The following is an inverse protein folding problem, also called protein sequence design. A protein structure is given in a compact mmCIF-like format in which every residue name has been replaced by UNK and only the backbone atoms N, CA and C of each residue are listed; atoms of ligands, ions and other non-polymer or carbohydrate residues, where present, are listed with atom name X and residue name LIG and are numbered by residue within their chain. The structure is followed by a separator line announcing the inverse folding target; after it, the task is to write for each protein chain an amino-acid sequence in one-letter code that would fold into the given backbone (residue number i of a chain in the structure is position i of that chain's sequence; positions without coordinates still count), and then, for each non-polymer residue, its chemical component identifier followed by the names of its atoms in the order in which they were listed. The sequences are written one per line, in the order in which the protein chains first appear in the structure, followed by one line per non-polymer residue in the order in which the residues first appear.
data_IF_854395079977
#
_entry.id   IF_854395079977
#
_cell.length_a   1.000
_cell.length_b   1.000
_cell.length_c   1.000
_cell.angle_alpha   90.00
_cell.angle_beta   90.00
_cell.angle_gamma   90.00
#
_symmetry.space_group_name_H-M   'P 1'
#
loop_
_entity.id
_entity.type
_entity.pdbx_description
1 polymer ?
#
# COMPACT_ATOMS: atom_id res chain seq x y z
N UNK A 1 3.53 -32.58 18.72
CA UNK A 1 2.85 -34.29 19.76
C UNK A 1 4.39 -34.22 20.74
N UNK A 2 5.53 -34.88 20.17
CA UNK A 2 6.78 -34.61 21.62
C UNK A 2 6.63 -33.44 22.33
N UNK A 3 6.72 -32.24 21.30
CA UNK A 3 6.91 -31.24 21.78
C UNK A 3 5.47 -30.35 23.04
N UNK A 4 4.36 -30.70 22.58
CA UNK A 4 3.42 -30.67 23.83
C UNK A 4 3.57 -31.90 24.80
N UNK A 5 3.72 -33.01 24.70
CA UNK A 5 4.39 -33.82 25.81
C UNK A 5 5.03 -33.34 26.97
N UNK A 6 6.18 -32.83 26.30
CA UNK A 6 7.57 -32.59 27.28
C UNK A 6 7.10 -30.97 27.79
N UNK A 7 6.46 -30.19 26.75
CA UNK A 7 5.53 -28.68 27.77
C UNK A 7 4.52 -29.31 28.96
N UNK A 8 4.02 -30.32 29.06
CA UNK A 8 3.45 -30.45 29.73
C UNK A 8 3.97 -31.58 30.98
N UNK A 9 4.84 -32.34 30.88
CA UNK A 9 5.61 -33.19 31.88
C UNK A 9 7.37 -32.78 31.85
N UNK A 10 7.44 -32.27 30.91
CA UNK A 10 9.44 -32.22 30.75
C UNK A 10 9.79 -31.16 32.02
N UNK A 11 11.02 -30.97 32.08
CA UNK A 11 11.68 -30.25 32.74
C UNK A 11 12.23 -28.96 31.61
N UNK A 12 12.27 -27.79 32.07
CA UNK A 12 12.62 -26.66 31.37
C UNK A 12 13.66 -27.00 30.22
N UNK A 13 14.89 -27.58 30.86
CA UNK A 13 16.02 -28.09 30.02
C UNK A 13 15.87 -29.32 29.20
N UNK A 14 14.86 -29.91 29.44
CA UNK A 14 14.43 -31.19 28.11
C UNK A 14 13.52 -30.81 27.33
N UNK A 15 12.82 -29.91 27.37
CA UNK A 15 11.78 -29.31 26.55
C UNK A 15 12.67 -28.44 25.92
N UNK A 16 13.69 -27.57 26.12
CA UNK A 16 14.84 -26.24 25.54
C UNK A 16 15.40 -27.48 24.58
N UNK A 17 15.57 -28.77 24.97
CA UNK A 17 16.47 -29.58 24.05
C UNK A 17 15.75 -29.99 22.88
N UNK A 18 14.33 -30.81 23.30
CA UNK A 18 13.46 -31.02 22.38
C UNK A 18 13.31 -30.20 21.40
N UNK A 19 13.23 -28.60 21.60
CA UNK A 19 12.90 -27.57 20.18
C UNK A 19 14.10 -27.63 19.40
N UNK A 20 15.03 -26.95 20.52
CA UNK A 20 16.42 -27.03 19.82
C UNK A 20 16.70 -28.41 18.47
N UNK A 21 16.38 -29.31 19.01
CA UNK A 21 16.92 -30.52 18.27
C UNK A 21 15.95 -30.75 16.75
N UNK A 22 14.54 -29.98 17.01
CA UNK A 22 13.25 -30.08 16.04
C UNK A 22 14.10 -28.92 15.14
N UNK A 23 14.55 -27.69 15.53
CA UNK A 23 15.26 -26.85 14.57
C UNK A 23 16.18 -27.17 13.57
N UNK A 24 16.84 -28.18 14.79
CA UNK A 24 18.05 -28.04 13.84
C UNK A 24 18.10 -29.58 12.70
N UNK A 25 16.83 -30.02 13.06
CA UNK A 25 16.56 -31.28 12.00
C UNK A 25 15.61 -30.46 10.84
N UNK A 26 15.06 -29.39 11.09
CA UNK A 26 14.38 -29.08 9.88
C UNK A 26 13.21 -29.00 9.79
N UNK A 27 12.54 -30.09 10.57
CA UNK A 27 11.12 -30.77 10.84
C UNK A 27 10.02 -29.76 11.51
N UNK A 28 10.81 -28.46 11.57
CA UNK A 28 9.86 -27.17 12.56
C UNK A 28 8.77 -26.28 11.30
N UNK A 29 7.68 -26.43 12.31
CA UNK A 29 6.82 -25.64 11.46
C UNK A 29 6.91 -23.80 12.19
N UNK A 30 6.10 -22.91 11.50
CA UNK A 30 6.11 -21.88 12.14
C UNK A 30 5.72 -22.03 13.15
N UNK A 31 4.25 -21.97 13.48
CA UNK A 31 3.69 -22.32 14.72
C UNK A 31 4.91 -23.08 15.83
N UNK A 32 5.22 -23.84 15.74
CA UNK A 32 6.69 -24.88 16.55
C UNK A 32 7.67 -23.85 17.18
N UNK A 33 8.34 -22.83 16.01
CA UNK A 33 9.29 -21.82 16.77
C UNK A 33 8.17 -20.12 17.59
N UNK A 34 6.77 -19.88 17.09
CA UNK A 34 6.34 -19.00 17.86
C UNK A 34 5.74 -19.82 19.06
N UNK A 35 5.62 -21.03 18.96
CA UNK A 35 5.04 -21.99 20.24
C UNK A 35 6.70 -22.03 21.36
N UNK A 36 7.65 -22.27 20.97
CA UNK A 36 9.41 -22.15 21.51
C UNK A 36 9.34 -20.93 22.02
N UNK A 37 9.34 -19.48 20.91
CA UNK A 37 9.52 -18.13 21.66
C UNK A 37 9.00 -18.11 22.85
N UNK A 38 6.94 -18.67 23.10
CA UNK A 38 6.21 -18.15 23.90
C UNK A 38 6.74 -19.04 25.46
N UNK A 39 6.81 -19.91 25.16
CA UNK A 39 7.26 -20.73 26.21
C UNK A 39 8.86 -20.25 27.05
N UNK A 40 9.58 -19.83 26.11
CA UNK A 40 11.02 -18.93 26.49
C UNK A 40 10.38 -17.80 27.46
N UNK A 41 9.09 -17.29 26.86
CA UNK A 41 9.09 -15.73 26.93
C UNK A 41 8.11 -16.15 28.84
N UNK A 42 7.46 -17.34 28.82
CA UNK A 42 6.96 -17.74 29.98
C UNK A 42 7.71 -17.61 31.04
N UNK A 43 9.39 -18.46 30.96
CA UNK A 43 10.11 -18.67 31.81
C UNK A 43 11.42 -17.57 31.82
N UNK A 44 10.80 -16.21 31.07
CA UNK A 44 11.38 -15.06 31.53
C UNK A 44 12.90 -14.76 30.60
N UNK A 45 12.99 -16.04 29.58
CA UNK A 45 14.74 -15.86 28.82
C UNK A 45 14.34 -15.39 28.00
N UNK A 46 14.06 -13.58 26.99
CA UNK A 46 13.69 -12.93 26.49
C UNK A 46 14.63 -12.99 25.45
N UNK A 47 16.17 -13.24 25.92
CA UNK A 47 16.88 -13.13 24.63
C UNK A 47 17.51 -14.29 24.07
N UNK A 48 17.19 -15.94 24.68
CA UNK A 48 17.14 -17.42 23.80
C UNK A 48 15.74 -17.11 23.05
N UNK A 49 14.73 -16.67 23.44
CA UNK A 49 13.15 -16.35 22.62
C UNK A 49 13.79 -15.93 21.33
N UNK A 50 14.82 -14.59 21.57
CA UNK A 50 14.75 -13.15 20.09
C UNK A 50 15.57 -14.51 19.16
N UNK A 51 16.53 -15.30 19.94
CA UNK A 51 17.62 -15.77 19.42
C UNK A 51 17.06 -17.42 18.42
N UNK A 52 15.38 -17.90 19.44
CA UNK A 52 14.67 -19.15 18.69
C UNK A 52 14.18 -18.17 17.51
N UNK A 53 13.30 -17.12 17.31
CA UNK A 53 12.98 -16.49 16.20
C UNK A 53 14.24 -16.23 15.23
N UNK A 54 15.06 -15.59 15.61
CA UNK A 54 16.06 -15.45 14.42
C UNK A 54 16.71 -16.96 13.49
N UNK A 55 16.65 -17.98 14.64
CA UNK A 55 17.05 -19.15 13.68
C UNK A 55 15.91 -19.44 13.02
N UNK A 56 15.04 -19.29 13.41
CA UNK A 56 13.29 -19.46 12.50
C UNK A 56 13.26 -18.57 11.20
N UNK A 57 13.74 -17.32 11.35
CA UNK A 57 14.05 -16.74 10.12
C UNK A 57 14.85 -17.27 9.14
N UNK A 58 15.89 -18.14 9.83
CA UNK A 58 17.10 -18.25 8.68
C UNK A 58 16.67 -19.09 8.13
N UNK A 59 15.41 -20.35 9.21
CA UNK A 59 15.18 -21.47 8.38
C UNK A 59 13.99 -21.39 7.32
N UNK A 60 12.95 -20.37 7.21
CA UNK A 60 12.20 -20.43 6.81
C UNK A 60 11.77 -19.11 5.78
N UNK A 61 11.39 -19.50 4.31
CA UNK A 61 11.07 -18.41 3.06
C UNK A 61 10.08 -17.88 3.31
N UNK A 62 9.84 -17.06 2.76
CA UNK A 62 8.13 -16.52 2.23
C UNK A 62 7.78 -16.91 1.78
N UNK A 63 6.34 -17.11 2.10
CA UNK A 63 5.32 -16.37 2.69
C UNK A 63 5.55 -16.90 4.06
N UNK A 64 5.89 -17.83 4.26
CA UNK A 64 5.60 -18.45 5.61
C UNK A 64 6.49 -17.79 6.67
N UNK A 65 7.14 -16.77 6.59
CA UNK A 65 7.84 -15.96 7.18
C UNK A 65 6.98 -14.90 8.24
N UNK A 66 6.20 -14.48 7.70
CA UNK A 66 5.42 -13.32 7.36
C UNK A 66 4.95 -13.43 9.55
N UNK A 67 4.35 -14.34 9.49
CA UNK A 67 3.61 -14.89 10.99
C UNK A 67 4.79 -14.82 12.30
N UNK A 68 5.85 -15.73 11.50
CA UNK A 68 7.42 -15.29 12.51
C UNK A 68 7.91 -13.87 12.73
N UNK A 69 7.51 -13.12 11.96
CA UNK A 69 7.76 -11.25 11.75
C UNK A 69 7.13 -10.73 12.39
N UNK A 70 6.07 -10.91 12.43
CA UNK A 70 5.02 -10.29 13.32
C UNK A 70 4.95 -10.64 14.72
N UNK A 71 4.66 -11.55 14.79
CA UNK A 71 5.08 -12.00 16.49
C UNK A 71 6.47 -11.82 17.00
N UNK A 72 7.51 -11.70 16.31
CA UNK A 72 8.59 -11.07 16.68
C UNK A 72 8.78 -9.71 17.01
N UNK A 73 8.37 -9.02 16.12
CA UNK A 73 8.48 -7.30 16.11
C UNK A 73 7.11 -6.87 16.90
N UNK A 74 5.96 -7.02 17.37
CA UNK A 74 4.89 -7.04 18.18
C UNK A 74 5.42 -7.35 19.48
N UNK A 75 6.33 -8.58 20.05
CA UNK A 75 7.16 -8.50 21.25
C UNK A 75 8.31 -8.29 21.49
N UNK A 76 8.79 -7.85 20.31
CA UNK A 76 9.79 -7.08 20.83
C UNK A 76 9.41 -5.40 20.92
N UNK A 77 8.64 -4.96 20.34
CA UNK A 77 7.94 -3.83 20.60
C UNK A 77 7.43 -3.66 22.05
N UNK A 78 6.71 -4.35 22.32
CA UNK A 78 5.91 -3.99 23.85
C UNK A 78 7.27 -4.37 24.89
N UNK A 79 8.27 -5.37 24.48
CA UNK A 79 9.34 -5.02 25.62
C UNK A 79 10.45 -4.02 25.94
N UNK A 80 11.32 -3.66 24.25
CA UNK A 80 12.17 -2.59 23.91
C UNK A 80 11.84 -1.41 23.78
N UNK A 81 10.27 -1.12 23.45
CA UNK A 81 9.55 0.49 22.86
C UNK A 81 10.82 1.37 22.71
N UNK A 82 11.13 1.94 24.18
CA UNK A 82 11.65 3.14 24.40
C UNK A 82 13.17 2.83 24.46
N UNK A 83 14.29 1.41 24.54
CA UNK A 83 15.16 0.93 25.52
C UNK A 83 16.63 0.97 24.31
N UNK A 84 15.86 0.01 22.43
CA UNK A 84 16.91 -0.32 21.99
C UNK A 84 16.07 -0.09 20.53
N UNK A 85 16.06 1.19 20.42
CA UNK A 85 14.87 1.75 18.84
C UNK A 85 16.37 1.29 17.66
N UNK A 86 17.28 1.58 17.96
CA UNK A 86 18.33 1.18 16.41
C UNK A 86 18.34 -0.42 16.29
N UNK A 87 18.28 -1.04 17.08
CA UNK A 87 18.15 -2.62 17.25
C UNK A 87 16.88 -2.60 16.72
N UNK A 88 15.81 -2.40 17.11
CA UNK A 88 14.67 -2.56 16.31
C UNK A 88 14.31 -2.05 14.90
N UNK A 89 15.47 -0.66 14.69
CA UNK A 89 14.92 -0.95 13.28
C UNK A 89 15.77 -1.53 12.33
N UNK A 90 17.12 -1.96 12.77
CA UNK A 90 17.43 -3.26 12.16
C UNK A 90 16.92 -4.41 11.88
N UNK A 91 16.09 -4.63 12.73
CA UNK A 91 15.31 -6.02 12.55
C UNK A 91 14.40 -5.60 11.41
N UNK A 92 13.63 -4.13 11.59
CA UNK A 92 12.48 -4.09 10.36
C UNK A 92 13.13 -4.14 9.20
N UNK A 93 14.04 -3.07 9.47
CA UNK A 93 14.88 -3.89 7.93
C UNK A 93 14.92 -4.47 7.24
N UNK A 94 15.87 -5.84 7.77
CA UNK A 94 15.75 -7.31 7.54
C UNK A 94 14.36 -7.83 7.58
N UNK A 95 12.96 -7.32 8.03
CA UNK A 95 12.16 -8.11 7.64
C UNK A 95 11.10 -7.41 6.35
N UNK A 96 11.75 -5.94 5.69
CA UNK A 96 11.55 -5.74 4.68
C UNK A 96 12.59 -6.23 3.58
N UNK A 97 14.09 -6.82 4.11
CA UNK A 97 14.89 -7.23 2.90
C UNK A 97 13.98 -8.40 2.25
N UNK A 98 13.45 -8.54 1.21
CA UNK A 98 12.92 -9.91 0.24
C UNK A 98 11.46 -10.01 0.44
N UNK A 99 10.80 -9.05 1.18
CA UNK A 99 9.75 -9.17 1.40
C UNK A 99 8.53 -8.74 0.30
N UNK A 100 7.71 -9.75 0.18
CA UNK A 100 6.88 -9.44 -1.03
C UNK A 100 5.30 -7.82 -0.63
N UNK A 101 5.43 -7.27 -2.01
CA UNK A 101 4.75 -6.16 -1.40
C UNK A 101 3.09 -6.54 -0.68
N UNK A 102 2.56 -7.51 -0.77
CA UNK A 102 1.45 -8.41 -0.49
C UNK A 102 1.34 -7.87 1.42
N UNK A 103 2.33 -8.74 1.93
CA UNK A 103 2.84 -8.54 3.29
C UNK A 103 3.43 -7.58 4.38
N UNK A 104 3.91 -6.79 3.26
CA UNK A 104 4.75 -5.03 3.32
C UNK A 104 4.13 -4.61 4.32
N UNK A 105 3.05 -4.25 3.70
CA UNK A 105 2.08 -3.33 4.69
C UNK A 105 1.73 -3.39 6.02
N UNK A 106 1.55 -4.48 6.43
CA UNK A 106 1.57 -4.67 8.06
C UNK A 106 2.82 -4.57 8.70
N UNK A 107 3.77 -4.48 8.27
CA UNK A 107 5.01 -4.38 9.03
C UNK A 107 5.13 -2.80 8.66
N UNK A 108 5.56 -2.62 7.92
CA UNK A 108 5.29 -0.96 7.82
C UNK A 108 4.59 -0.05 8.82
N UNK A 109 3.18 -0.49 8.35
CA UNK A 109 2.40 -0.04 9.98
C UNK A 109 2.94 -0.11 10.66
N UNK A 110 3.26 -1.23 11.61
CA UNK A 110 4.36 -1.47 12.97
C UNK A 110 5.45 -0.58 13.30
N UNK A 111 6.18 -0.71 11.65
CA UNK A 111 7.35 -0.19 11.87
C UNK A 111 7.14 1.91 12.27
N UNK A 112 6.16 1.95 11.48
CA UNK A 112 5.51 3.91 11.71
C UNK A 112 5.28 3.57 12.75
N UNK A 113 4.58 3.27 13.71
CA UNK A 113 3.45 3.16 14.84
C UNK A 113 4.62 2.99 15.84
N UNK A 114 6.07 2.48 15.85
CA UNK A 114 6.71 2.20 16.73
C UNK A 114 7.85 3.61 16.61
N UNK A 115 7.82 4.21 15.01
CA UNK A 115 8.50 5.29 15.19
C UNK A 115 7.57 7.12 15.51
N UNK A 116 6.42 6.27 15.30
CA UNK A 116 5.53 7.37 16.26
C UNK A 116 5.65 7.68 17.79
N UNK A 117 5.47 6.43 18.61
CA UNK A 117 5.36 6.15 19.89
C UNK A 117 7.35 6.47 20.22
N UNK A 118 7.85 5.92 20.08
CA UNK A 118 9.23 6.25 20.84
C UNK A 118 10.39 7.03 19.88
N UNK A 119 9.92 6.73 18.70
CA UNK A 119 11.15 7.44 17.39
C UNK A 119 11.07 8.96 17.29
N UNK A 120 11.54 9.51 15.99
CA UNK A 120 11.11 10.76 15.61
C UNK A 120 10.35 11.16 14.36
N UNK A 121 9.48 11.67 14.70
CA UNK A 121 8.40 12.17 13.64
C UNK A 121 9.17 12.06 12.84
N UNK A 122 10.39 12.48 12.30
CA UNK A 122 10.53 12.75 10.71
C UNK A 122 10.83 11.31 10.23
N UNK A 123 11.21 10.36 11.06
CA UNK A 123 11.32 9.46 10.68
C UNK A 123 10.37 8.41 10.53
N UNK A 124 9.30 8.08 11.05
CA UNK A 124 8.07 7.90 10.76
C UNK A 124 7.55 8.52 9.57
N UNK A 125 7.76 9.58 9.10
CA UNK A 125 7.31 10.15 7.78
C UNK A 125 8.00 9.31 6.63
N UNK A 126 9.26 9.08 6.90
CA UNK A 126 10.22 7.92 6.12
C UNK A 126 9.63 7.14 5.40
N UNK A 127 9.21 6.60 6.94
CA UNK A 127 8.45 4.97 6.65
C UNK A 127 7.77 5.22 6.01
N UNK A 128 6.53 5.82 6.21
CA UNK A 128 5.22 5.79 5.41
C UNK A 128 5.64 6.44 4.00
N UNK A 129 6.38 7.58 3.54
CA UNK A 129 7.02 7.69 2.36
C UNK A 129 7.34 6.14 1.35
N UNK A 130 8.29 5.37 2.25
CA UNK A 130 8.51 4.52 1.94
C UNK A 130 7.65 3.42 1.34
N UNK A 131 6.58 2.61 2.57
CA UNK A 131 5.58 2.20 2.42
C UNK A 131 4.80 2.47 1.14
N UNK A 132 4.42 3.59 0.99
CA UNK A 132 3.86 4.00 -0.38
C UNK A 132 4.15 3.49 -1.84
N UNK A 133 5.43 3.33 -2.01
CA UNK A 133 6.34 3.20 -3.21
C UNK A 133 6.56 1.43 -2.69
N UNK A 134 6.43 0.45 -1.79
CA UNK A 134 6.45 -0.95 -1.01
C UNK A 134 5.51 -1.98 -1.35
N UNK A 135 4.15 -1.05 -1.35
CA UNK A 135 3.00 -1.74 -0.85
C UNK A 135 2.49 -1.59 -2.64
N UNK A 136 1.90 -3.14 -2.31
CA UNK A 136 0.88 -3.15 -3.52
C UNK A 136 0.05 -2.57 -4.07
N UNK A 137 0.01 -2.36 -5.32
CA UNK A 137 -1.50 -1.35 -6.20
C UNK A 137 -2.63 -0.99 -5.30
N UNK A 138 -3.18 -2.20 -5.25
CA UNK A 138 -4.31 -1.68 -4.49
C UNK A 138 -4.46 -1.17 -3.25
N UNK A 139 -3.42 -1.95 -2.58
CA UNK A 139 -3.30 -1.35 -0.88
C UNK A 139 -2.75 0.13 -0.97
N UNK A 140 -2.14 0.33 -1.83
CA UNK A 140 -1.27 1.73 -1.90
C UNK A 140 -2.30 3.08 -1.66
N UNK A 141 -3.59 3.01 -1.75
CA UNK A 141 -4.95 4.15 -1.59
C UNK A 141 -4.74 4.11 -0.05
N UNK A 142 -5.27 2.61 0.20
CA UNK A 142 -5.08 2.57 1.99
C UNK A 142 -4.26 3.26 2.36
N UNK A 143 -2.80 2.87 1.94
CA UNK A 143 -1.88 3.28 2.77
C UNK A 143 -1.51 4.83 3.16
N UNK A 144 -1.72 5.40 1.68
CA UNK A 144 -1.88 7.31 1.29
C UNK A 144 -2.81 7.70 2.74
N UNK A 145 -4.20 6.93 2.49
CA UNK A 145 -5.01 7.30 3.92
C UNK A 145 -4.41 7.22 5.01
N UNK A 146 -3.80 6.52 5.49
CA UNK A 146 -3.14 6.78 6.79
C UNK A 146 -2.28 7.43 6.70
N UNK A 147 -1.19 7.48 5.98
CA UNK A 147 -0.27 8.16 5.63
C UNK A 147 -0.49 10.34 5.87
N UNK A 148 -1.69 10.38 5.17
CA UNK A 148 -1.98 11.65 5.33
C UNK A 148 -3.18 12.05 6.34
N UNK A 149 -3.78 10.89 7.20
CA UNK A 149 -4.00 11.07 8.27
C UNK A 149 -3.27 11.63 9.46
N UNK A 150 -1.71 10.21 9.61
CA UNK A 150 -0.92 10.87 10.33
C UNK A 150 -0.20 11.89 10.48
N UNK A 151 0.39 12.19 9.36
CA UNK A 151 0.76 13.40 8.67
C UNK A 151 -0.06 14.72 9.20
N UNK A 152 -1.24 14.45 9.07
CA UNK A 152 -2.32 16.00 9.43
C UNK A 152 -1.67 16.09 11.27
N UNK A 153 -2.31 14.80 11.93
CA UNK A 153 -2.23 15.34 13.31
C UNK A 153 -0.36 15.64 13.83
N UNK A 154 0.24 14.82 12.84
CA UNK A 154 1.82 15.47 13.74
C UNK A 154 2.41 16.64 13.70
N UNK A 155 1.98 17.01 12.18
CA UNK A 155 2.62 18.38 11.48
C UNK A 155 1.55 19.22 10.92
N UNK A 156 0.66 18.25 10.93
CA UNK A 156 -0.94 19.90 10.65
C UNK A 156 -1.15 19.51 9.07
N UNK A 157 -2.14 20.35 8.66
CA UNK A 157 -2.74 20.11 7.45
C UNK A 157 -2.06 20.55 6.48
N UNK A 158 -1.09 21.61 6.71
CA UNK A 158 0.10 22.24 5.62
C UNK A 158 0.45 20.99 5.25
N UNK A 159 1.36 20.66 5.94
CA UNK A 159 2.46 19.59 5.55
C UNK A 159 2.02 18.24 4.25
N UNK A 160 0.57 18.06 4.36
CA UNK A 160 -0.42 16.81 3.71
C UNK A 160 -0.44 17.00 2.34
N UNK A 161 -0.03 18.16 1.90
CA UNK A 161 0.39 19.19 0.67
C UNK A 161 0.72 17.60 -0.26
N UNK A 162 2.16 18.42 -0.06
CA UNK A 162 2.99 17.24 -0.76
C UNK A 162 2.58 15.76 -0.82
N UNK A 163 2.55 15.04 0.11
CA UNK A 163 1.67 13.73 0.50
C UNK A 163 0.14 13.65 -0.79
N UNK A 164 -0.53 14.56 -0.83
CA UNK A 164 -1.42 14.49 -1.65
C UNK A 164 -1.35 14.34 -3.68
N UNK A 165 -0.54 15.60 -3.18
CA UNK A 165 0.18 16.00 -4.70
C UNK A 165 1.08 14.65 -5.51
N UNK A 166 1.84 13.75 -4.33
CA UNK A 166 2.50 12.62 -4.71
C UNK A 166 1.22 11.51 -4.94
N UNK A 167 0.32 11.46 -3.97
CA UNK A 167 -0.91 10.21 -4.09
C UNK A 167 -1.75 10.71 -5.37
N UNK A 168 -2.38 11.18 -5.83
CA UNK A 168 -2.40 11.96 -6.90
C UNK A 168 -1.56 11.56 -8.35
N UNK A 169 -0.39 11.40 -8.52
CA UNK A 169 0.28 11.36 -9.70
C UNK A 169 0.75 9.42 -9.18
N UNK A 170 1.13 9.00 -8.38
CA UNK A 170 0.90 7.49 -8.11
C UNK A 170 -0.18 6.57 -8.31
N UNK A 171 -1.29 6.86 -7.80
CA UNK A 171 -2.66 6.38 -7.98
C UNK A 171 -3.32 6.02 -8.98
N UNK A 172 -3.98 5.27 -9.33
CA UNK A 172 -4.53 4.80 -10.52
C UNK A 172 -5.87 6.05 -10.45
N UNK A 173 -6.50 6.48 -11.60
CA UNK A 173 -7.47 7.16 -11.93
C UNK A 173 -8.50 7.47 -10.99
N UNK A 174 -9.21 6.52 -10.60
CA UNK A 174 -10.31 6.08 -9.92
C UNK A 174 -10.06 6.78 -8.53
N UNK A 175 -8.78 6.78 -7.48
CA UNK A 175 -8.04 6.46 -6.79
C UNK A 175 -7.94 8.42 -6.71
N UNK A 176 -7.34 8.42 -7.80
CA UNK A 176 -6.51 9.44 -7.59
C UNK A 176 -7.47 10.55 -7.92
N UNK A 177 -8.51 10.51 -8.39
CA UNK A 177 -10.33 10.96 -8.25
C UNK A 177 -10.59 11.34 -6.85
N UNK A 178 -10.58 10.66 -5.96
CA UNK A 178 -10.95 10.70 -4.78
C UNK A 178 -9.94 11.53 -3.93
N UNK A 179 -8.71 11.21 -3.99
CA UNK A 179 -7.94 12.02 -3.20
C UNK A 179 -7.90 13.61 -3.95
N UNK A 180 -8.13 13.51 -5.08
CA UNK A 180 -7.93 15.17 -5.21
C UNK A 180 -9.01 15.74 -4.73
N UNK A 181 -10.65 15.38 -4.85
CA UNK A 181 -11.35 15.94 -3.81
C UNK A 181 -11.15 16.32 -2.75
N UNK A 182 -10.96 15.25 -1.69
CA UNK A 182 -10.19 15.48 -0.63
C UNK A 182 -9.42 16.67 -0.55
N UNK A 183 -8.11 16.55 -1.74
CA UNK A 183 -7.30 17.73 -1.58
C UNK A 183 -8.04 19.08 -1.79
N UNK A 184 -8.67 19.36 -2.81
CA UNK A 184 -9.54 20.52 -2.69
C UNK A 184 -10.33 20.99 -1.91
N UNK A 185 -11.42 19.72 -0.68
CA UNK A 185 -12.13 20.35 0.04
C UNK A 185 -11.39 20.98 1.12
N UNK A 186 -9.66 20.06 1.57
CA UNK A 186 -9.15 20.89 2.34
C UNK A 186 -8.68 22.06 2.24
N UNK A 187 -8.44 22.32 1.29
CA UNK A 187 -7.73 23.56 0.72
C UNK A 187 -8.56 24.87 0.78
N UNK A 188 -9.88 24.44 0.18
CA UNK A 188 -10.66 25.32 0.55
C UNK A 188 -11.23 25.94 2.00
N UNK A 189 -11.28 24.56 2.94
CA UNK A 189 -11.22 24.61 4.15
C UNK A 189 -10.21 25.82 5.23
N UNK A 190 -9.15 25.52 4.58
CA UNK A 190 -7.72 26.48 4.63
C UNK A 190 -8.25 27.81 4.10
N UNK A 191 -9.33 28.20 3.16
CA UNK A 191 -9.61 29.56 2.55
C UNK A 191 -8.46 29.83 1.20
N UNK A 192 -7.94 28.90 0.65
CA UNK A 192 -6.80 29.20 -0.60
C UNK A 192 -8.05 28.78 -1.85
N UNK A 193 -8.29 29.05 -2.33
CA UNK A 193 -10.02 28.97 -2.70
C UNK A 193 -8.89 28.70 -4.40
N UNK A 194 -7.73 29.49 -4.80
CA UNK A 194 -7.50 29.63 -6.02
C UNK A 194 -6.63 28.24 -6.37
N UNK A 195 -6.10 27.51 -5.11
CA UNK A 195 -5.24 26.20 -5.27
C UNK A 195 -6.31 25.05 -5.32
N UNK A 196 -7.76 25.46 -4.55
CA UNK A 196 -8.59 24.30 -4.77
C UNK A 196 -8.79 24.13 -6.21
N UNK A 197 -8.97 25.40 -6.72
CA UNK A 197 -9.62 25.51 -8.15
C UNK A 197 -8.55 24.60 -9.05
N UNK A 198 -7.09 24.76 -8.81
CA UNK A 198 -6.12 24.64 -9.47
C UNK A 198 -6.11 22.92 -9.53
N UNK A 199 -6.45 22.33 -8.40
CA UNK A 199 -6.84 20.68 -8.21
C UNK A 199 -8.50 20.34 -8.53
N UNK A 200 -9.18 20.95 -9.20
CA UNK A 200 -10.22 20.77 -9.55
C UNK A 200 -9.96 20.58 -11.06
N UNK A 201 -9.16 21.59 -11.84
CA UNK A 201 -8.64 21.66 -13.05
C UNK A 201 -7.79 20.55 -13.88
N UNK A 202 -7.17 20.16 -12.75
CA UNK A 202 -5.73 19.10 -12.95
C UNK A 202 -6.60 18.07 -12.69
N UNK A 203 -7.92 17.73 -11.88
CA UNK A 203 -8.58 16.37 -11.91
C UNK A 203 -9.29 16.07 -12.46
N UNK A 204 -9.79 17.27 -13.43
CA UNK A 204 -10.77 17.47 -14.96
C UNK A 204 -10.55 16.27 -15.86
N UNK A 205 -8.67 16.72 -15.65
CA UNK A 205 -8.46 15.94 -17.30
C UNK A 205 -8.08 14.40 -17.33
N UNK A 206 -8.77 14.04 -15.73
CA UNK A 206 -8.52 11.94 -15.31
C UNK A 206 -10.29 11.77 -15.36
N UNK A 207 -11.20 13.01 -15.24
CA UNK A 207 -12.50 12.73 -14.63
C UNK A 207 -13.49 13.27 -16.36
N UNK A 208 -14.05 11.45 -16.73
CA UNK A 208 -14.67 11.65 -17.83
C UNK A 208 -15.92 12.12 -17.57
N UNK A 209 -16.74 13.13 -17.79
CA UNK A 209 -17.51 13.40 -17.70
C UNK A 209 -19.07 12.65 -17.38
N UNK A 210 -19.08 11.63 -18.31
CA UNK A 210 -19.96 10.57 -18.55
C UNK A 210 -20.07 10.05 -17.21
N UNK A 211 -18.58 9.35 -16.86
CA UNK A 211 -19.29 8.32 -15.32
C UNK A 211 -18.62 8.68 -14.35
N UNK A 212 -18.08 10.24 -14.42
CA UNK A 212 -17.70 10.91 -13.08
C UNK A 212 -18.56 11.92 -12.81
N UNK A 213 -20.09 11.88 -12.76
CA UNK A 213 -20.83 13.36 -12.67
C UNK A 213 -20.54 13.75 -11.40
N UNK A 214 -20.34 12.67 -10.37
CA UNK A 214 -20.29 13.52 -9.23
C UNK A 214 -18.92 14.64 -8.78
N UNK A 215 -18.20 14.05 -9.59
CA UNK A 215 -16.92 15.04 -9.22
C UNK A 215 -17.21 16.48 -10.05
N UNK A 216 -17.96 16.08 -11.31
CA UNK A 216 -19.10 17.66 -11.79
C UNK A 216 -19.36 18.51 -10.76
N UNK A 217 -20.53 17.65 -10.70
CA UNK A 217 -21.18 17.99 -9.39
C UNK A 217 -21.10 18.72 -8.25
N UNK A 218 -19.47 18.16 -7.60
CA UNK A 218 -18.93 18.62 -6.45
C UNK A 218 -18.30 20.10 -6.86
N UNK A 219 -17.31 20.39 -7.78
CA UNK A 219 -16.96 21.07 -8.45
C UNK A 219 -17.56 22.44 -8.88
N UNK A 220 -18.95 22.45 -9.38
CA UNK A 220 -20.28 23.22 -9.50
C UNK A 220 -20.46 23.70 -7.81
N UNK A 221 -20.71 23.21 -7.63
CA UNK A 221 -21.07 23.63 -5.84
C UNK A 221 -19.90 24.39 -5.17
N UNK A 222 -19.12 23.99 -5.91
CA UNK A 222 -17.41 24.88 -5.00
C UNK A 222 -17.80 26.11 -5.81
N UNK A 223 -17.80 26.19 -6.90
CA UNK A 223 -17.95 27.08 -7.61
C UNK A 223 -18.85 28.15 -7.54
N UNK A 224 -20.11 27.65 -6.84
CA UNK A 224 -21.15 28.73 -6.62
C UNK A 224 -21.11 28.99 -5.31
N UNK A 225 -20.45 28.39 -4.21
CA UNK A 225 -19.99 29.35 -3.10
C UNK A 225 -19.01 30.15 -2.85
N UNK A 226 -17.92 29.50 -3.66
CA UNK A 226 -16.45 30.59 -3.51
C UNK A 226 -16.18 31.11 -4.97
N UNK A 227 -16.71 31.01 -6.18
CA UNK A 227 -17.07 31.67 -7.16
C UNK A 227 -17.64 32.85 -8.12
N UNK A 228 -17.75 32.87 -8.90
CA UNK A 228 -18.12 34.28 -10.37
C UNK A 228 -19.38 33.00 -10.94
N UNK A 229 -19.78 33.82 -11.64
CA UNK A 229 -20.17 33.42 -13.30
C UNK A 229 -19.27 33.25 -14.08
N UNK A 230 -18.08 33.91 -14.46
CA UNK A 230 -17.02 34.16 -15.27
C UNK A 230 -16.12 32.64 -14.81
N UNK A 231 -16.08 31.92 -13.37
CA UNK A 231 -15.51 31.16 -13.19
C UNK A 231 -16.63 29.68 -13.00
N UNK A 232 -17.72 30.07 -13.09
CA UNK A 232 -18.16 28.53 -13.49
C UNK A 232 -18.78 28.66 -15.30
N UNK A 233 -18.66 29.76 -15.79
CA UNK A 233 -18.40 30.18 -17.20
C UNK A 233 -17.32 28.88 -17.67
N UNK A 234 -16.13 29.06 -16.89
CA UNK A 234 -15.07 28.68 -17.15
C UNK A 234 -14.72 26.83 -17.16
N UNK A 235 -15.80 26.48 -15.95
CA UNK A 235 -15.56 25.15 -15.57
C UNK A 235 -16.33 24.29 -16.84
N UNK A 236 -17.74 25.18 -16.95
CA UNK A 236 -18.56 24.54 -18.28
C UNK A 236 -17.78 24.80 -19.45
N UNK A 237 -16.52 25.56 -19.66
CA UNK A 237 -15.82 25.23 -20.96
C UNK A 237 -14.84 24.07 -20.86
N UNK A 238 -14.00 23.72 -19.54
CA UNK A 238 -13.24 22.97 -19.27
C UNK A 238 -13.81 21.13 -19.28
N UNK A 239 -15.10 21.36 -19.12
CA UNK A 239 -16.09 20.30 -19.01
C UNK A 239 -16.49 19.72 -20.24
N UNK A 240 -16.73 20.42 -21.28
CA UNK A 240 -16.98 20.39 -23.03
C UNK A 240 -15.43 19.98 -23.80
N UNK A 241 -14.74 20.63 -23.10
CA UNK A 241 -13.36 20.47 -23.67
C UNK A 241 -13.26 18.84 -23.22
N UNK A 242 -12.85 18.71 -22.11
CA UNK A 242 -12.58 17.45 -21.83
C UNK A 242 -13.50 16.03 -22.19
N UNK A 243 -14.87 16.23 -22.50
CA UNK A 243 -15.62 15.31 -22.47
C UNK A 243 -15.54 15.21 -24.60
N UNK A 244 -14.82 16.39 -25.67
CA UNK A 244 -14.48 16.20 -26.58
C UNK A 244 -13.56 15.33 -27.07
N UNK A 245 -12.14 15.61 -25.48
CA UNK A 245 -11.16 14.81 -26.25
C UNK A 245 -11.16 12.93 -25.19
N UNK A 246 -12.40 13.06 -24.22
CA UNK A 246 -12.39 11.49 -24.17
C UNK A 246 -13.63 10.76 -25.62
N UNK A 247 -14.45 11.60 -25.97
CA UNK A 247 -14.93 10.92 -27.15
C UNK A 247 -13.97 11.16 -28.55
N UNK A 248 -12.93 11.56 -28.81
CA UNK A 248 -12.12 11.23 -29.73
C UNK A 248 -11.39 10.11 -29.33
N UNK A 249 -10.98 10.32 -28.03
CA UNK A 249 -9.71 8.69 -27.88
C UNK A 249 -11.08 7.36 -28.00
N UNK A 250 -12.10 7.65 -27.41
CA UNK A 250 -12.83 6.38 -27.91
C UNK A 250 -13.04 6.05 -29.34
N UNK A 251 -13.05 6.88 -29.74
CA UNK A 251 -13.42 6.80 -31.49
C UNK A 251 -12.01 6.38 -31.77
N UNK A 252 -10.85 6.71 -31.95
CA UNK A 252 -9.72 6.62 -32.06
C UNK A 252 -9.63 5.03 -32.05
N UNK A 253 -9.84 4.57 -30.50
CA UNK A 253 -9.99 2.80 -30.21
C UNK A 253 -10.81 2.11 -31.02
N UNK A 254 -11.83 2.30 -31.54
CA UNK A 254 -12.70 2.03 -31.92
C UNK A 254 -12.09 1.69 -33.70
N UNK A 255 -11.76 2.95 -33.99
CA UNK A 255 -10.69 3.02 -35.23
C UNK A 255 -9.81 2.00 -35.50
N UNK A 256 -8.92 1.71 -34.17
CA UNK A 256 -7.83 0.71 -34.21
C UNK A 256 -7.86 -0.53 -34.30
N UNK A 257 -8.86 -1.02 -33.26
CA UNK A 257 -10.03 -2.42 -32.89
C UNK A 257 -10.49 -2.45 -34.44
N UNK A 258 -11.28 -1.63 -35.24
CA UNK A 258 -11.63 -2.02 -36.63
C UNK A 258 -10.44 -2.71 -37.23
N UNK A 259 -9.46 -1.70 -37.50
CA UNK A 259 -8.26 -1.94 -38.46
C UNK A 259 -7.18 -3.00 -38.05
N UNK A 260 -7.82 -3.77 -36.76
CA UNK A 260 -6.65 -4.87 -36.35
C UNK A 260 -7.63 -6.27 -36.57
N UNK A 261 -9.23 -6.14 -36.37
CA UNK A 261 -9.62 -6.55 -36.95
C UNK A 261 -10.09 -7.39 -38.34
N UNK A 262 -9.75 -5.96 -39.08
CA UNK A 262 -9.96 -5.98 -40.78
C UNK A 262 -8.73 -6.79 -41.31
N UNK A 263 -7.63 -6.39 -40.27
CA UNK A 263 -6.50 -6.96 -40.61
C UNK A 263 -6.30 -8.85 -40.99
N UNK A 264 -7.11 -9.26 -39.33
CA UNK A 264 -7.17 -10.17 -39.36
C UNK A 264 -8.17 -11.47 -40.40
N UNK A 265 -9.26 -10.40 -41.31
CA UNK A 265 -10.16 -10.79 -42.18
C UNK A 265 -9.37 -10.96 -43.63
N UNK A 266 -8.30 -10.29 -43.57
CA UNK A 266 -7.52 -10.16 -44.69
C UNK A 266 -6.75 -11.29 -45.10
N UNK A 267 -6.27 -12.07 -43.75
CA UNK A 267 -5.08 -13.38 -43.62
C UNK A 267 -5.96 -14.83 -43.48
N UNK A 268 -7.71 -14.52 -43.30
CA UNK A 268 -8.38 -15.97 -43.34
C UNK A 268 -8.66 -16.20 -45.23
N UNK A 269 -8.69 -14.81 -45.73
CA UNK A 269 -9.28 -14.86 -47.40
C UNK A 269 -7.63 -15.33 -48.34
N UNK A 270 -7.36 -16.68 -48.31
CA UNK A 270 -6.81 -16.88 -49.15
C UNK A 270 -7.53 -17.55 -50.31
N UNK A 271 -7.26 -17.18 -51.60
CA UNK A 271 -8.21 -17.64 -52.68
C UNK A 271 -8.11 -18.80 -53.19
N UNK A 272 -8.91 -20.07 -53.14
CA UNK A 272 -9.16 -21.46 -53.34
C UNK A 272 -8.51 -21.13 -54.73
N UNK A 273 -7.33 -21.34 -55.35
CA UNK A 273 -7.18 -21.50 -56.40
C UNK A 273 -7.86 -22.93 -57.35
N UNK A 274 -8.52 -22.68 -58.27
CA UNK A 274 -8.90 -23.98 -59.33
C UNK A 274 -8.03 -24.52 -59.14
N UNK A 275 -7.62 -26.13 -59.49
CA UNK A 275 -7.15 -26.89 -60.48
C UNK A 275 -7.71 -26.71 -61.92
N UNK A 276 -6.36 -26.39 -62.74
CA UNK A 276 -6.70 -26.63 -64.26
C UNK A 276 -6.70 -28.61 -64.51
N UNK A 277 -7.83 -28.36 -65.18
CA UNK A 277 -8.05 -30.00 -65.01
C UNK A 277 -7.79 -30.51 -67.02
N UNK A 278 -7.05 -30.88 -67.79
CA UNK A 278 -7.12 -31.66 -69.11
C UNK A 278 -7.25 -30.85 -70.33
#
# INVERSE_FOLDING_TARGET
MLADLEESLGTFQSTKAVYDRIIDLRIATPQIIINYAMFLEEHNYFEESFKAYERGIALFKWPNVYDIWNTYLTKFIDRYGGKKLERARDLFEQALDGCPAKFAKTIYLLYAKLEEEYGLARHAMAVYERATQAVETEERHHMFNIYIKRAAEIYGVTYTRAIYQKAIEVLPDEHARDMGLRFADMESKLGEIDRARAIYSYCSQICDPRVTANFWQTWKEFEIRHGNEDTIREMLRIKRSVQATYNTQSQLYVLTDAESNYKLHRHCVRPCSRPDGH
#
